data_IF_784059485564
#
_entry.id   IF_784059485564
#
_cell.length_a   1.000
_cell.length_b   1.000
_cell.length_c   1.000
_cell.angle_alpha   90.00
_cell.angle_beta   90.00
_cell.angle_gamma   90.00
#
_symmetry.space_group_name_H-M   'P 1'
#
loop_
_entity.id
_entity.type
_entity.pdbx_description
1 polymer ?
#
# COMPACT_ATOMS: atom_id res chain seq x y z
N UNK A 1 0.56 -12.64 -7.51
CA UNK A 1 -0.49 -13.32 -6.40
C UNK A 1 -0.88 -13.01 -5.00
N UNK A 2 -1.19 -13.50 -4.35
CA UNK A 2 -1.55 -12.45 -2.90
C UNK A 2 -2.13 -14.01 -2.26
N UNK A 3 -2.01 -13.91 -0.72
CA UNK A 3 -2.57 -14.48 0.16
C UNK A 3 -2.63 -13.86 1.72
N UNK A 4 -3.81 -14.40 2.23
CA UNK A 4 -4.14 -13.93 3.75
C UNK A 4 -4.51 -14.53 4.76
N UNK A 5 -3.55 -14.71 5.68
CA UNK A 5 -4.41 -15.74 6.67
C UNK A 5 -3.83 -14.74 8.03
N UNK A 6 -5.20 -15.06 8.91
CA UNK A 6 -5.65 -13.84 10.19
C UNK A 6 -5.54 -15.14 11.34
N UNK A 7 -5.49 -16.44 10.92
CA UNK A 7 -5.04 -17.31 11.97
C UNK A 7 -3.78 -18.04 12.14
N UNK A 8 -2.85 -17.33 11.03
CA UNK A 8 -1.65 -17.93 11.34
C UNK A 8 -0.61 -18.18 12.33
N UNK A 9 0.03 -18.98 12.91
CA UNK A 9 0.68 -18.99 14.09
C UNK A 9 2.20 -17.80 13.64
N UNK A 10 2.31 -17.51 14.80
CA UNK A 10 3.13 -16.22 15.42
C UNK A 10 4.38 -15.93 14.46
N UNK A 11 4.78 -16.89 14.56
CA UNK A 11 6.30 -17.56 13.81
C UNK A 11 5.71 -17.54 12.12
N UNK A 12 4.94 -17.39 11.81
CA UNK A 12 4.61 -17.41 10.41
C UNK A 12 3.91 -15.87 10.01
N UNK A 13 3.72 -15.15 10.78
CA UNK A 13 3.10 -13.89 10.42
C UNK A 13 4.13 -13.10 9.85
N UNK A 14 3.81 -12.53 8.82
CA UNK A 14 4.62 -11.52 7.59
C UNK A 14 3.31 -10.23 6.71
N UNK A 15 4.01 -9.46 6.90
CA UNK A 15 3.54 -7.93 6.38
C UNK A 15 4.55 -7.66 5.17
N UNK A 16 3.77 -8.14 3.97
CA UNK A 16 4.90 -8.02 2.98
C UNK A 16 4.33 -8.15 1.51
N UNK A 17 4.36 -6.52 0.80
CA UNK A 17 4.31 -6.41 -0.76
C UNK A 17 5.79 -6.88 -1.25
N UNK A 18 5.41 -7.53 -2.75
CA UNK A 18 6.64 -7.51 -3.04
C UNK A 18 6.01 -7.16 -4.74
N UNK A 19 7.19 -5.91 -5.37
CA UNK A 19 6.22 -5.63 -6.89
C UNK A 19 7.70 -6.11 -7.43
N UNK A 20 7.48 -6.57 -8.79
CA UNK A 20 8.82 -7.53 -9.52
C UNK A 20 8.61 -6.80 -10.93
N UNK A 21 9.57 -6.23 -11.35
CA UNK A 21 9.34 -5.36 -12.55
C UNK A 21 10.48 -6.14 -13.47
N UNK A 22 10.67 -5.47 -14.48
CA UNK A 22 12.28 -6.09 -15.22
C UNK A 22 13.27 -5.48 -14.92
N UNK A 23 13.41 -4.61 -14.55
CA UNK A 23 14.49 -3.77 -13.81
C UNK A 23 14.69 -4.05 -12.88
N UNK A 24 14.23 -4.17 -11.79
CA UNK A 24 14.16 -4.58 -10.37
C UNK A 24 12.88 -4.75 -9.60
N UNK A 25 13.07 -5.22 -8.15
CA UNK A 25 11.80 -5.22 -7.30
C UNK A 25 11.72 -4.01 -6.73
N UNK A 26 10.61 -3.94 -5.63
CA UNK A 26 10.37 -3.05 -4.55
C UNK A 26 9.43 -3.99 -3.45
N UNK A 27 9.95 -4.10 -2.41
CA UNK A 27 9.58 -4.51 -1.31
C UNK A 27 9.40 -3.80 0.22
N UNK A 28 7.89 -3.79 0.24
CA UNK A 28 7.47 -3.18 1.56
C UNK A 28 6.46 -3.73 2.69
N UNK A 29 6.25 -3.03 4.00
CA UNK A 29 5.36 -3.46 4.58
C UNK A 29 4.12 -2.30 4.48
N UNK A 30 2.82 -2.85 5.12
CA UNK A 30 1.76 -1.61 5.16
C UNK A 30 1.84 -1.48 6.29
N UNK A 31 1.66 -2.18 7.81
CA UNK A 31 1.65 -2.00 9.50
C UNK A 31 3.01 -2.17 9.87
N UNK A 32 4.07 -3.18 9.37
CA UNK A 32 5.29 -3.47 9.91
C UNK A 32 5.99 -1.98 9.94
N UNK A 33 6.21 -1.10 9.36
CA UNK A 33 6.77 0.36 9.35
C UNK A 33 8.27 0.42 8.72
N UNK A 34 8.38 -1.00 8.28
CA UNK A 34 9.89 -1.69 7.83
C UNK A 34 9.97 -0.58 6.83
N UNK A 35 11.98 -0.27 6.33
CA UNK A 35 12.45 0.43 5.40
C UNK A 35 11.31 -0.39 3.69
N UNK A 36 11.29 0.29 3.23
CA UNK A 36 11.01 0.13 1.31
C UNK A 36 12.59 -0.34 1.03
N UNK A 37 12.27 -1.90 0.62
CA UNK A 37 13.25 -1.93 -0.18
C UNK A 37 12.90 -1.86 -1.62
N UNK A 38 14.48 -1.39 -2.24
CA UNK A 38 14.68 -1.07 -3.63
C UNK A 38 15.65 -2.25 -4.60
N UNK A 39 15.79 -3.09 -5.24
CA UNK A 39 16.39 -3.81 -5.54
C UNK A 39 16.59 -3.47 -7.02
N UNK A 40 17.71 -3.32 -7.47
CA UNK A 40 18.32 -3.15 -9.26
C UNK A 40 19.18 -3.29 -9.37
N UNK A 41 19.67 -3.59 -10.56
CA UNK A 41 20.65 -3.65 -11.00
C UNK A 41 21.49 -2.85 -10.05
N UNK A 42 21.85 -1.46 -9.95
CA UNK A 42 22.72 -0.64 -9.26
C UNK A 42 22.61 -1.75 -7.93
N UNK A 43 22.32 -1.88 -7.25
CA UNK A 43 22.27 -2.62 -6.28
C UNK A 43 20.94 -2.55 -5.35
N UNK A 44 21.20 -2.59 -3.82
CA UNK A 44 19.96 -2.41 -2.93
C UNK A 44 20.21 -0.55 -2.41
N UNK A 45 18.44 -0.35 -2.10
CA UNK A 45 18.78 0.81 -1.37
C UNK A 45 17.60 0.76 -1.01
N UNK A 46 17.61 0.89 0.63
CA UNK A 46 16.75 1.46 1.80
C UNK A 46 16.37 2.33 2.03
N UNK A 47 14.75 2.65 1.89
CA UNK A 47 14.22 3.88 1.45
C UNK A 47 13.42 4.17 3.09
N UNK A 48 13.79 4.95 4.05
CA UNK A 48 13.17 4.88 5.60
C UNK A 48 12.12 6.11 5.46
N UNK A 49 11.06 5.71 5.44
CA UNK A 49 9.91 7.02 5.51
C UNK A 49 9.68 7.06 6.73
N UNK A 50 9.48 8.52 7.38
CA UNK A 50 8.99 8.45 8.78
C UNK A 50 7.27 8.42 8.50
N UNK A 51 6.81 7.49 9.63
CA UNK A 51 5.82 7.52 9.53
C UNK A 51 4.91 8.38 11.01
N UNK A 52 3.70 8.57 10.28
CA UNK A 52 3.08 9.54 11.33
C UNK A 52 2.21 8.69 12.43
N UNK A 53 1.83 9.29 13.63
CA UNK A 53 2.02 8.36 15.05
C UNK A 53 0.55 7.76 14.94
N UNK A 54 -0.17 8.19 13.83
CA UNK A 54 -1.64 7.28 13.72
C UNK A 54 -1.75 6.74 11.99
N UNK A 55 -2.36 5.42 11.77
CA UNK A 55 -2.04 5.11 10.69
C UNK A 55 -2.80 5.57 9.40
N UNK A 56 -4.09 6.00 9.80
CA UNK A 56 -4.94 6.71 9.01
C UNK A 56 -4.51 8.60 8.72
N UNK A 57 -3.57 8.87 9.34
CA UNK A 57 -3.34 10.14 10.11
C UNK A 57 -3.33 11.00 8.39
N UNK A 58 -2.27 10.43 7.21
CA UNK A 58 -2.23 11.04 6.55
C UNK A 58 -3.43 11.17 5.06
N UNK A 59 -4.02 10.15 5.27
CA UNK A 59 -5.32 9.85 4.35
C UNK A 59 -6.62 11.26 4.80
N UNK A 60 -6.49 11.15 6.26
CA UNK A 60 -7.22 12.10 6.92
C UNK A 60 -7.11 13.50 6.42
N UNK A 61 -5.92 13.58 6.54
CA UNK A 61 -5.38 15.32 6.04
C UNK A 61 -5.41 15.24 5.03
N UNK A 62 -5.25 14.33 3.88
CA UNK A 62 -5.29 14.84 2.34
C UNK A 62 -7.39 14.97 2.70
N UNK A 63 -7.94 14.03 2.89
CA UNK A 63 -9.17 14.27 2.83
C UNK A 63 -10.04 15.38 3.32
N UNK A 64 -9.32 16.19 4.58
CA UNK A 64 -9.41 17.09 4.83
C UNK A 64 -9.43 18.91 3.81
N UNK A 65 -8.47 18.53 3.25
CA UNK A 65 -7.89 19.53 2.90
C UNK A 65 -8.25 19.72 1.26
N UNK A 66 -9.10 18.40 1.23
CA UNK A 66 -9.85 18.43 -0.17
C UNK A 66 -10.94 19.33 -0.29
N UNK A 67 -11.90 18.65 1.08
CA UNK A 67 -13.08 19.22 1.44
C UNK A 67 -12.94 20.98 1.75
N UNK A 68 -11.86 21.50 2.24
CA UNK A 68 -11.45 23.18 1.85
C UNK A 68 -11.15 23.23 1.05
N UNK A 69 -11.23 22.84 -0.42
CA UNK A 69 -10.69 22.93 -1.53
C UNK A 69 -9.35 23.42 -1.54
N UNK A 70 -8.38 23.07 -0.48
CA UNK A 70 -6.84 23.55 -0.75
C UNK A 70 -6.36 22.11 -1.57
N UNK A 71 -6.78 21.08 -1.53
CA UNK A 71 -5.96 20.77 -2.43
C UNK A 71 -6.54 19.89 -2.87
N UNK A 72 -6.10 18.85 -4.38
CA UNK A 72 -6.92 17.45 -4.51
C UNK A 72 -6.89 16.11 -3.71
N UNK A 73 -7.72 15.35 -3.16
CA UNK A 73 -7.23 13.97 -3.02
C UNK A 73 -7.29 12.87 -3.82
N UNK A 74 -6.36 12.76 -4.02
CA UNK A 74 -5.87 11.21 -5.20
C UNK A 74 -6.51 10.38 -4.72
N UNK A 75 -7.57 9.96 -3.86
CA UNK A 75 -8.42 8.91 -3.46
C UNK A 75 -9.64 9.37 -3.09
N UNK A 76 -10.23 9.82 -4.30
CA UNK A 76 -11.86 10.30 -4.29
C UNK A 76 -12.91 8.71 -4.59
N UNK A 77 -14.12 8.90 -4.52
CA UNK A 77 -14.89 8.25 -5.17
C UNK A 77 -14.72 7.77 -5.94
N UNK A 78 -14.69 8.33 -7.36
CA UNK A 78 -13.96 8.15 -8.60
C UNK A 78 -13.02 7.28 -8.75
N UNK A 79 -12.01 7.28 -8.31
CA UNK A 79 -10.58 6.60 -8.11
C UNK A 79 -10.91 5.38 -7.45
N UNK A 80 -11.56 5.75 -6.77
CA UNK A 80 -12.19 4.26 -5.50
C UNK A 80 -12.95 3.14 -6.23
N UNK A 81 -13.78 3.98 -6.80
CA UNK A 81 -14.62 2.53 -8.17
C UNK A 81 -14.02 1.96 -8.89
N UNK A 82 -12.92 2.32 -9.44
CA UNK A 82 -11.72 1.11 -10.33
C UNK A 82 -11.28 -0.24 -9.14
N UNK A 83 -10.93 0.25 -8.18
CA UNK A 83 -10.70 -0.40 -7.07
C UNK A 83 -11.84 -1.87 -6.82
N UNK A 84 -12.97 -1.20 -5.89
CA UNK A 84 -13.68 -2.19 -6.18
C UNK A 84 -14.57 -2.70 -7.39
N UNK A 85 -14.43 -2.37 -9.01
CA UNK A 85 -14.67 -2.84 -9.72
C UNK A 85 -13.33 -3.92 -9.84
N UNK A 86 -12.47 -4.31 -9.37
CA UNK A 86 -11.35 -4.97 -9.89
C UNK A 86 -11.50 -6.28 -8.76
N UNK A 87 -11.92 -5.68 -7.14
CA UNK A 87 -12.66 -6.45 -6.39
C UNK A 87 -13.60 -7.49 -6.74
N UNK A 88 -14.33 -7.25 -7.28
CA UNK A 88 -15.61 -7.72 -7.90
C UNK A 88 -15.59 -8.90 -8.96
N UNK A 89 -14.40 -8.33 -9.79
CA UNK A 89 -14.01 -9.08 -11.04
C UNK A 89 -13.05 -10.24 -10.22
N UNK A 90 -12.47 -9.84 -9.16
CA UNK A 90 -11.43 -11.02 -8.43
C UNK A 90 -13.07 -12.20 -7.65
N UNK A 91 -13.94 -11.74 -7.25
CA UNK A 91 -15.03 -12.59 -6.73
C UNK A 91 -15.81 -13.10 -7.45
N UNK A 92 -15.90 -12.70 -9.00
CA UNK A 92 -16.60 -13.27 -9.87
C UNK A 92 -17.86 -12.59 -10.02
N UNK A 93 -17.99 -11.61 -9.55
CA UNK A 93 -19.67 -10.80 -9.31
C UNK A 93 -19.78 -10.03 -10.68
N UNK A 94 -18.79 -9.51 -11.63
CA UNK A 94 -18.77 -9.40 -12.85
C UNK A 94 -17.77 -9.99 -13.94
#
# INVERSE_FOLDING_TARGET
>A
SASWCFVAHESARRDRISIVGTRGKIVFSVFDYEPIVLDTERGQEKIIVENPPHVQMGMIEKVVKHLRGESICDCDSLSATATNWVMDRILGKI
#
